data_IF_421904097938
#
_entry.id   IF_421904097938
#
_cell.length_a   1.000
_cell.length_b   1.000
_cell.length_c   1.000
_cell.angle_alpha   90.00
_cell.angle_beta   90.00
_cell.angle_gamma   90.00
#
_symmetry.space_group_name_H-M   'P 1'
#
loop_
_entity.id
_entity.type
_entity.pdbx_description
1 polymer ?
#
# COMPACT_ATOMS: atom_id res chain seq x y z
N UNK A 1 14.15 -27.43 33.58
CA UNK A 1 14.70 -26.44 33.00
C UNK A 1 14.42 -25.85 31.65
N UNK A 2 14.04 -26.84 30.75
CA UNK A 2 14.02 -27.27 29.30
C UNK A 2 12.13 -26.73 29.24
N UNK A 3 11.55 -27.57 29.60
CA UNK A 3 10.20 -26.66 29.50
C UNK A 3 9.81 -25.94 29.76
N UNK A 4 10.45 -24.96 30.56
CA UNK A 4 9.51 -23.67 30.44
C UNK A 4 10.20 -22.44 29.87
N UNK A 5 10.92 -22.45 28.86
CA UNK A 5 11.16 -21.70 27.89
C UNK A 5 10.38 -21.96 26.31
N UNK A 6 10.17 -23.31 26.31
CA UNK A 6 9.09 -23.25 25.29
C UNK A 6 7.79 -22.97 25.48
N UNK A 7 7.46 -22.88 26.65
CA UNK A 7 5.83 -22.84 27.09
C UNK A 7 6.01 -21.18 26.84
N UNK A 8 6.66 -20.01 27.46
CA UNK A 8 6.97 -19.05 27.58
C UNK A 8 7.30 -18.82 25.71
N UNK A 9 7.47 -18.97 24.76
CA UNK A 9 7.93 -18.86 23.81
C UNK A 9 6.67 -19.24 22.78
N UNK A 10 5.79 -20.06 23.22
CA UNK A 10 4.44 -20.52 22.47
C UNK A 10 3.70 -19.18 23.22
N UNK A 11 3.86 -18.67 24.58
CA UNK A 11 2.68 -17.43 24.76
C UNK A 11 3.19 -16.40 23.71
N UNK A 12 4.18 -16.21 23.87
CA UNK A 12 4.48 -14.46 23.57
C UNK A 12 4.20 -14.74 22.10
N UNK A 13 4.32 -15.60 20.88
CA UNK A 13 4.06 -15.98 19.52
C UNK A 13 2.17 -16.03 19.58
N UNK A 14 1.70 -16.71 20.66
CA UNK A 14 -0.02 -16.49 20.38
C UNK A 14 -0.06 -15.31 20.64
N UNK A 15 0.43 -14.16 22.08
CA UNK A 15 0.00 -12.88 22.22
C UNK A 15 0.51 -12.46 20.94
N UNK A 16 1.49 -12.39 20.22
CA UNK A 16 1.55 -11.31 19.18
C UNK A 16 0.62 -11.33 18.03
N UNK A 17 0.42 -12.89 17.66
CA UNK A 17 -0.22 -13.00 16.49
C UNK A 17 -2.35 -12.40 16.98
N UNK A 18 -2.32 -12.20 18.35
CA UNK A 18 -3.97 -11.86 18.89
C UNK A 18 -3.51 -10.62 18.46
N UNK A 19 -2.44 -9.46 18.84
CA UNK A 19 -2.24 -8.38 18.70
C UNK A 19 -2.42 -7.47 17.24
N UNK A 20 -1.90 -8.77 16.10
CA UNK A 20 -1.69 -8.56 14.92
C UNK A 20 -2.95 -9.05 14.24
N UNK A 21 -3.75 -9.55 14.58
CA UNK A 21 -5.47 -10.06 14.10
C UNK A 21 -6.44 -9.53 14.82
N UNK A 22 -6.30 -9.02 15.99
CA UNK A 22 -7.63 -8.63 16.39
C UNK A 22 -8.32 -7.80 15.72
N UNK A 23 -9.53 -7.47 14.78
CA UNK A 23 -9.91 -6.42 14.54
C UNK A 23 -10.68 -5.83 15.87
N UNK A 24 -9.62 -4.55 16.05
CA UNK A 24 -10.18 -3.59 16.63
C UNK A 24 -11.98 -2.91 16.85
N UNK A 25 -12.52 -3.94 17.25
CA UNK A 25 -14.10 -4.51 17.22
C UNK A 25 -15.08 -3.33 18.44
N UNK A 26 -13.98 -2.66 19.32
CA UNK A 26 -14.00 -2.63 20.39
C UNK A 26 -14.42 -1.33 20.96
N UNK A 27 -14.97 -0.61 19.54
CA UNK A 27 -15.91 0.75 19.88
C UNK A 27 -16.47 0.80 19.47
N UNK A 28 -18.12 -0.07 19.71
CA UNK A 28 -19.07 0.48 19.27
C UNK A 28 -19.63 1.34 20.35
N UNK A 29 -19.61 2.76 19.80
CA UNK A 29 -20.59 3.46 21.12
C UNK A 29 -21.74 3.76 20.38
N UNK A 30 -22.92 3.05 20.96
CA UNK A 30 -24.25 3.68 21.13
C UNK A 30 -24.62 4.90 20.76
N UNK A 31 -24.42 5.76 19.52
CA UNK A 31 -24.68 7.30 19.83
C UNK A 31 -25.80 6.88 19.39
N UNK A 32 -27.27 7.14 20.43
CA UNK A 32 -28.77 7.88 20.58
C UNK A 32 -28.53 9.25 20.00
N UNK A 33 -28.38 9.54 18.79
CA UNK A 33 -28.26 10.81 18.13
C UNK A 33 -29.96 11.49 17.92
N UNK A 34 -30.60 12.21 18.37
CA UNK A 34 -32.19 13.15 17.93
C UNK A 34 -31.41 13.80 16.55
N UNK A 35 -32.77 13.57 15.55
CA UNK A 35 -32.76 13.68 14.22
C UNK A 35 -32.72 15.51 14.36
N UNK A 36 -32.03 16.17 14.00
CA UNK A 36 -31.47 17.65 13.37
C UNK A 36 -31.71 17.45 12.08
N UNK A 37 -33.20 17.91 11.74
CA UNK A 37 -32.96 18.47 9.89
C UNK A 37 -32.52 20.08 10.05
N UNK A 38 -30.85 19.46 9.14
CA UNK A 38 -30.59 21.06 8.61
C UNK A 38 -29.86 20.87 7.15
N UNK A 39 -30.34 21.03 6.77
CA UNK A 39 -29.88 21.09 5.30
C UNK A 39 -29.39 20.66 4.61
N UNK A 40 -29.86 19.62 3.29
CA UNK A 40 -29.12 19.00 2.05
C UNK A 40 -28.50 19.73 1.22
N UNK A 41 -27.00 19.77 1.51
CA UNK A 41 -25.89 19.43 0.65
C UNK A 41 -25.91 18.06 0.23
N UNK A 42 -25.78 18.22 -1.29
CA UNK A 42 -25.65 16.76 -1.92
C UNK A 42 -24.30 16.27 -1.73
N UNK A 43 -23.77 15.70 -0.51
CA UNK A 43 -22.65 15.20 -0.36
C UNK A 43 -22.41 13.83 -1.53
N UNK A 44 -21.95 13.99 -2.66
CA UNK A 44 -21.64 13.15 -3.44
C UNK A 44 -20.11 12.49 -2.46
N UNK A 45 -21.00 11.20 -2.43
CA UNK A 45 -19.69 10.03 -1.63
C UNK A 45 -18.70 10.03 -2.70
N UNK A 46 -17.19 10.29 -1.71
CA UNK A 46 -15.93 10.12 -2.01
C UNK A 46 -15.35 8.97 -1.65
N UNK A 47 -14.37 8.05 -1.98
CA UNK A 47 -13.39 7.15 -2.04
C UNK A 47 -11.93 6.99 -2.49
N UNK A 48 -10.87 7.33 -1.48
CA UNK A 48 -9.35 7.42 -1.98
C UNK A 48 -8.75 6.16 -2.22
N UNK A 49 -9.92 5.16 -1.98
CA UNK A 49 -9.20 3.58 -2.41
C UNK A 49 -8.57 3.22 -3.67
N UNK A 50 -9.04 4.40 -4.41
CA UNK A 50 -9.11 4.18 -6.44
C UNK A 50 -7.79 5.13 -6.75
N UNK A 51 -6.50 5.32 -6.14
CA UNK A 51 -5.60 5.38 -7.37
C UNK A 51 -4.59 5.87 -6.59
N UNK A 52 -4.95 7.45 -6.10
CA UNK A 52 -3.66 8.18 -5.71
C UNK A 52 -2.71 8.04 -4.69
N UNK A 53 -3.34 6.71 -3.81
CA UNK A 53 -2.87 6.55 -2.54
C UNK A 53 -2.34 5.33 -2.71
N UNK A 54 -2.86 4.71 -3.16
CA UNK A 54 -3.06 3.10 -3.62
C UNK A 54 -1.33 2.37 -4.01
N UNK A 55 -0.51 3.13 -3.83
CA UNK A 55 0.92 3.43 -4.38
C UNK A 55 1.56 3.00 -2.82
N UNK A 56 0.94 2.87 -1.81
CA UNK A 56 1.70 3.10 -0.24
C UNK A 56 2.06 1.62 0.40
N UNK A 57 1.10 0.43 0.01
CA UNK A 57 1.52 -0.80 -0.29
C UNK A 57 3.00 -1.23 -0.36
N UNK A 58 3.43 -0.87 -1.37
CA UNK A 58 4.10 -1.79 -2.01
C UNK A 58 5.71 -0.27 -1.98
N UNK A 59 5.78 0.39 -1.45
CA UNK A 59 6.56 1.88 -1.34
C UNK A 59 8.50 1.39 -1.27
N UNK A 60 8.40 -0.09 -1.36
CA UNK A 60 9.39 -0.53 -1.56
C UNK A 60 10.29 -0.99 -0.41
N UNK A 61 9.07 -1.17 0.87
CA UNK A 61 9.70 -1.90 2.11
C UNK A 61 9.72 -3.23 2.34
N UNK A 62 9.32 -3.79 1.15
CA UNK A 62 9.06 -5.18 0.60
C UNK A 62 10.60 -5.94 0.28
N UNK A 63 10.80 -6.78 0.62
CA UNK A 63 12.46 -7.40 0.27
C UNK A 63 12.10 -7.58 -0.91
N UNK A 64 13.03 -6.82 -2.07
CA UNK A 64 13.61 -7.26 -3.33
C UNK A 64 15.02 -7.79 -3.13
N UNK A 65 15.18 -8.80 -4.21
CA UNK A 65 16.03 -9.55 -3.95
C UNK A 65 17.64 -8.88 -3.46
N UNK A 66 17.35 -7.52 -4.43
CA UNK A 66 18.59 -6.59 -4.49
C UNK A 66 17.94 -5.10 -3.62
N UNK A 67 18.78 -4.66 -2.69
CA UNK A 67 18.10 -3.40 -1.94
C UNK A 67 18.62 -2.21 -2.32
N UNK A 68 19.17 -2.24 -3.13
CA UNK A 68 19.79 -0.90 -3.65
C UNK A 68 20.04 -0.84 -5.51
N UNK A 69 19.26 -0.21 -6.07
CA UNK A 69 18.96 0.19 -7.47
C UNK A 69 17.88 1.29 -7.79
N UNK A 70 18.16 1.82 -8.73
CA UNK A 70 17.27 2.72 -9.48
C UNK A 70 16.44 1.54 -10.24
N UNK A 71 15.15 2.13 -10.43
CA UNK A 71 14.49 1.47 -11.33
C UNK A 71 12.83 1.93 -11.90
N UNK A 72 11.93 1.07 -12.88
CA UNK A 72 10.79 1.56 -13.45
C UNK A 72 9.91 0.29 -12.91
N UNK A 73 8.65 0.98 -12.63
CA UNK A 73 7.51 -0.06 -12.08
C UNK A 73 6.31 0.52 -12.69
N UNK A 74 5.95 -0.11 -13.18
CA UNK A 74 4.31 0.12 -13.77
C UNK A 74 3.10 -0.58 -12.60
N UNK A 75 2.17 -0.09 -12.64
CA UNK A 75 1.04 -0.49 -11.75
C UNK A 75 -0.10 -0.25 -12.43
N UNK A 76 -1.30 -1.21 -12.57
CA UNK A 76 -2.61 -0.99 -13.09
C UNK A 76 -3.82 -1.74 -12.31
N UNK A 77 -4.57 -0.53 -12.05
CA UNK A 77 -5.48 -1.18 -11.31
C UNK A 77 -7.10 -1.06 -11.91
N UNK A 78 -7.91 -1.70 -11.74
CA UNK A 78 -9.04 -1.40 -12.14
C UNK A 78 -10.18 -1.32 -11.06
N UNK A 79 -11.13 -0.64 -11.47
CA UNK A 79 -12.26 -0.37 -10.15
C UNK A 79 -13.54 -0.45 -11.07
N UNK A 80 -14.41 -0.82 -10.15
CA UNK A 80 -15.99 -0.80 -11.27
C UNK A 80 -16.92 0.14 -10.00
N UNK A 81 -17.38 1.64 -10.06
CA UNK A 81 -18.02 1.80 -9.14
C UNK A 81 -19.41 2.54 -9.82
N UNK A 82 -20.65 2.95 -9.02
CA UNK A 82 -21.53 3.68 -9.28
C UNK A 82 -21.32 4.81 -9.84
N UNK A 83 -22.04 5.12 -10.91
CA UNK A 83 -21.91 7.21 -11.10
C UNK A 83 -22.36 7.90 -10.45
N UNK A 84 -23.49 7.62 -10.19
CA UNK A 84 -24.48 8.15 -9.03
C UNK A 84 -24.82 7.77 -7.94
N UNK A 85 -25.10 8.20 -6.95
CA UNK A 85 -25.23 7.66 -5.27
C UNK A 85 -26.56 7.79 -5.58
N UNK A 86 -27.82 8.09 -6.26
CA UNK A 86 -29.01 7.64 -6.66
C UNK A 86 -29.61 6.73 -7.63
N UNK A 87 -28.72 6.66 -8.28
CA UNK A 87 -28.67 5.84 -9.58
C UNK A 87 -28.15 4.31 -9.50
N UNK A 88 -28.93 3.50 -9.14
CA UNK A 88 -28.67 1.97 -8.32
C UNK A 88 -28.37 1.01 -10.01
N UNK A 89 -27.94 1.51 -11.11
CA UNK A 89 -27.85 1.12 -12.58
C UNK A 89 -26.99 1.43 -13.17
N UNK A 90 -26.42 2.75 -13.34
CA UNK A 90 -24.45 2.96 -14.35
C UNK A 90 -23.49 3.24 -13.31
N UNK A 91 -22.48 1.88 -13.78
CA UNK A 91 -21.39 1.42 -13.26
C UNK A 91 -20.97 2.33 -14.83
N UNK A 92 -19.46 2.72 -13.63
CA UNK A 92 -18.37 3.30 -14.27
C UNK A 92 -17.36 2.35 -13.83
N UNK A 93 -16.74 2.41 -15.05
CA UNK A 93 -15.16 1.37 -15.00
C UNK A 93 -14.19 2.81 -15.09
N UNK A 94 -13.23 2.49 -14.07
CA UNK A 94 -12.12 3.05 -13.77
C UNK A 94 -10.78 2.29 -13.61
N UNK A 95 -9.94 3.03 -14.85
CA UNK A 95 -8.38 2.66 -14.77
C UNK A 95 -7.53 3.42 -14.49
N UNK A 96 -6.74 2.85 -13.33
CA UNK A 96 -5.48 3.54 -12.52
C UNK A 96 -4.46 2.68 -13.26
N UNK A 97 -3.52 3.37 -14.22
CA UNK A 97 -2.20 3.40 -14.62
C UNK A 97 -1.32 4.47 -14.28
N UNK A 98 -0.31 3.40 -13.64
CA UNK A 98 1.03 4.93 -13.37
C UNK A 98 2.37 4.15 -13.44
N UNK A 99 2.79 4.55 -14.04
CA UNK A 99 4.20 4.48 -13.74
C UNK A 99 5.15 4.98 -13.08
N UNK A 100 5.82 4.68 -12.21
CA UNK A 100 6.81 5.22 -11.30
C UNK A 100 8.33 4.88 -11.20
N UNK A 101 9.10 5.89 -11.54
CA UNK A 101 10.47 5.60 -11.38
C UNK A 101 10.85 5.34 -9.68
N UNK A 102 11.39 4.77 -9.57
CA UNK A 102 11.31 4.90 -8.01
C UNK A 102 13.23 4.04 -7.74
N UNK A 103 13.44 4.87 -6.71
CA UNK A 103 15.33 4.05 -6.32
C UNK A 103 14.72 3.64 -4.91
N UNK A 104 15.86 2.85 -4.71
CA UNK A 104 16.16 2.69 -3.14
C UNK A 104 17.55 2.83 -3.03
N UNK A 105 18.28 3.93 -1.97
CA UNK A 105 19.97 3.90 -1.91
C UNK A 105 20.30 3.60 -0.55
N UNK A 106 21.45 2.58 -0.06
CA UNK A 106 21.58 2.72 1.30
C UNK A 106 22.73 3.89 1.17
N UNK A 107 22.19 4.47 2.52
CA UNK A 107 23.35 5.19 3.15
C UNK A 107 24.32 4.78 3.67
N UNK A 108 24.25 4.10 4.77
CA UNK A 108 24.92 2.89 5.22
C UNK A 108 24.28 1.45 5.63
N UNK A 109 25.27 0.65 5.93
CA UNK A 109 25.07 -0.29 6.62
C UNK A 109 23.17 -0.57 7.33
N UNK A 110 23.19 0.26 8.10
CA UNK A 110 21.66 0.31 8.34
C UNK A 110 20.42 0.91 8.03
N UNK A 111 20.74 2.04 7.68
CA UNK A 111 19.76 3.28 6.69
C UNK A 111 20.17 3.19 5.61
N UNK A 112 18.52 2.93 4.58
CA UNK A 112 18.70 3.00 3.44
C UNK A 112 17.53 4.01 2.94
N UNK A 113 17.63 4.92 2.02
CA UNK A 113 16.89 5.60 1.55
C UNK A 113 15.78 5.33 0.49
N UNK A 114 14.43 5.82 0.63
CA UNK A 114 13.72 5.07 -1.24
C UNK A 114 13.10 6.60 -1.38
N UNK A 115 13.19 6.61 -2.23
CA UNK A 115 12.34 7.38 -3.07
C UNK A 115 12.03 7.27 -4.25
N UNK A 116 10.35 7.61 -4.57
CA UNK A 116 10.00 7.39 -5.80
C UNK A 116 8.57 8.42 -6.33
N UNK A 117 8.65 8.73 -7.64
CA UNK A 117 7.91 9.73 -8.39
C UNK A 117 6.90 8.89 -9.47
N UNK A 118 5.90 9.35 -9.49
CA UNK A 118 4.89 8.42 -10.32
C UNK A 118 4.67 9.38 -11.16
N UNK A 119 4.13 8.94 -12.75
CA UNK A 119 3.29 9.05 -13.70
C UNK A 119 2.27 8.18 -13.47
N UNK A 120 1.23 9.65 -13.77
CA UNK A 120 0.05 8.73 -13.58
C UNK A 120 -1.05 8.95 -15.69
N UNK A 121 -1.46 8.00 -15.94
CA UNK A 121 -2.62 7.93 -16.90
C UNK A 121 -4.01 7.63 -16.47
N UNK A 122 -4.99 7.80 -15.97
CA UNK A 122 -6.25 7.57 -15.60
C UNK A 122 -7.27 7.65 -16.42
N UNK A 123 -7.98 6.47 -16.49
CA UNK A 123 -9.15 6.51 -17.60
C UNK A 123 -10.55 6.21 -16.91
N UNK A 124 -11.25 6.85 -17.29
CA UNK A 124 -12.72 6.80 -17.07
C UNK A 124 -13.51 6.71 -17.78
N UNK A 125 -14.30 5.32 -17.98
CA UNK A 125 -15.06 5.15 -19.21
C UNK A 125 -16.99 4.79 -18.36
N UNK A 126 -17.80 5.89 -18.96
CA UNK A 126 -19.16 6.24 -18.92
C UNK A 126 -19.87 6.73 -19.43
N UNK A 127 -21.03 7.39 -19.18
CA UNK A 127 -21.97 8.39 -19.75
C UNK A 127 -20.50 9.75 -19.72
N UNK A 128 -19.81 9.81 -18.82
CA UNK A 128 -18.87 10.86 -18.67
C UNK A 128 -17.40 10.32 -18.29
N UNK A 129 -17.22 9.41 -19.73
CA UNK A 129 -16.01 9.56 -20.06
C UNK A 129 -14.80 10.76 -19.94
N UNK A 130 -13.90 9.85 -19.20
CA UNK A 130 -12.52 11.42 -19.41
C UNK A 130 -11.07 10.41 -18.72
N UNK A 131 -10.05 11.00 -18.98
CA UNK A 131 -8.88 11.01 -19.25
C UNK A 131 -8.05 12.06 -18.04
N UNK A 132 -7.26 11.53 -17.39
CA UNK A 132 -6.02 12.64 -17.22
C UNK A 132 -4.82 11.77 -16.70
N UNK A 133 -3.90 12.78 -16.87
CA UNK A 133 -2.28 12.06 -17.57
C UNK A 133 -1.09 13.15 -16.83
N UNK A 134 -0.49 12.77 -15.83
CA UNK A 134 0.91 13.99 -15.31
C UNK A 134 1.33 13.04 -14.31
N UNK A 135 2.25 13.89 -13.97
CA UNK A 135 3.46 13.61 -12.85
C UNK A 135 2.40 13.61 -11.60
N UNK A 136 2.37 12.42 -10.65
CA UNK A 136 1.99 12.78 -9.21
C UNK A 136 2.81 12.94 -8.44
N UNK A 137 2.65 12.59 -6.79
CA UNK A 137 3.32 13.16 -5.85
C UNK A 137 4.46 12.40 -5.51
N UNK A 138 5.56 13.25 -4.73
CA UNK A 138 6.83 12.46 -5.06
C UNK A 138 6.65 11.80 -3.16
N UNK A 139 7.22 10.74 -3.37
CA UNK A 139 7.26 9.84 -2.05
C UNK A 139 8.29 9.41 -1.77
N UNK A 140 9.14 10.08 -0.53
CA UNK A 140 10.37 9.83 0.22
C UNK A 140 10.22 8.86 1.36
N UNK A 141 10.88 7.92 1.42
CA UNK A 141 10.89 7.42 3.29
C UNK A 141 12.87 6.49 3.47
N UNK A 142 12.75 6.95 4.83
CA UNK A 142 14.00 6.66 5.24
C UNK A 142 13.75 5.66 6.00
N UNK A 143 14.67 4.38 5.76
CA UNK A 143 14.36 2.69 5.98
C UNK A 143 15.69 2.48 7.39
N UNK A 144 15.15 2.14 8.58
CA UNK A 144 16.25 1.96 9.68
C UNK A 144 16.17 0.24 9.55
N UNK A 145 17.18 -0.36 9.63
CA UNK A 145 17.46 -2.01 9.78
C UNK A 145 17.67 -2.07 11.97
N UNK A 146 16.42 -2.45 12.32
CA UNK A 146 16.82 -2.39 13.62
C UNK A 146 17.42 -3.64 13.79
N UNK A 147 17.22 -4.67 13.18
CA UNK A 147 17.55 -6.37 13.35
C UNK A 147 17.80 -6.77 12.07
N UNK A 148 19.28 -6.79 11.82
CA UNK A 148 19.74 -7.55 11.05
C UNK A 148 20.17 -9.03 11.20
N UNK A 149 19.67 -9.60 10.03
CA UNK A 149 19.96 -11.13 9.86
C UNK A 149 21.43 -11.61 9.68
N UNK A 150 21.58 -12.23 10.54
CA UNK A 150 22.97 -12.96 10.67
C UNK A 150 23.33 -14.00 9.90
N UNK A 151 24.78 -13.98 9.29
CA UNK A 151 24.90 -15.09 8.35
C UNK A 151 25.24 -16.46 8.04
N UNK A 152 24.48 -16.99 9.72
CA UNK A 152 25.02 -18.43 9.68
C UNK A 152 23.99 -19.12 8.94
N UNK A 153 24.36 -20.07 7.90
CA UNK A 153 23.03 -20.67 6.62
C UNK A 153 22.10 -21.78 7.61
N UNK A 154 22.47 -22.09 8.84
CA UNK A 154 21.53 -23.11 9.23
C UNK A 154 20.40 -23.04 10.43
N UNK A 155 20.44 -21.44 10.50
CA UNK A 155 19.58 -20.96 11.80
C UNK A 155 18.14 -20.33 11.47
N UNK A 156 17.53 -20.35 12.23
CA UNK A 156 16.10 -19.06 11.89
C UNK A 156 16.80 -17.78 12.40
N UNK A 157 16.48 -17.12 11.26
CA UNK A 157 17.21 -15.47 10.77
C UNK A 157 16.26 -14.44 11.42
N UNK A 158 16.06 -13.13 11.91
CA UNK A 158 15.48 -12.52 11.90
C UNK A 158 15.59 -11.21 11.54
N UNK A 159 15.25 -10.68 10.70
CA UNK A 159 15.12 -9.26 10.48
C UNK A 159 13.84 -8.35 10.65
N UNK A 160 14.27 -6.96 11.13
CA UNK A 160 12.96 -5.91 11.26
C UNK A 160 13.36 -4.77 11.26
N UNK A 161 12.86 -4.26 10.43
CA UNK A 161 12.96 -2.49 9.59
C UNK A 161 12.02 -1.83 9.89
N UNK A 162 12.08 -0.42 10.36
CA UNK A 162 10.97 0.34 10.62
C UNK A 162 11.29 2.11 9.37
N UNK A 163 10.51 2.41 9.16
CA UNK A 163 11.02 3.44 7.99
C UNK A 163 9.43 4.89 8.56
N UNK A 164 10.48 5.89 8.38
CA UNK A 164 9.46 6.80 8.20
C UNK A 164 9.29 7.43 6.79
N UNK A 165 7.77 7.82 6.02
CA UNK A 165 8.18 8.41 4.64
C UNK A 165 7.16 9.56 5.01
N UNK A 166 7.58 10.60 3.88
CA UNK A 166 6.68 11.85 3.04
C UNK A 166 6.17 11.48 1.95
N UNK A 167 4.79 12.33 2.05
CA UNK A 167 4.48 11.93 0.33
C UNK A 167 4.58 13.95 0.43
N UNK A 168 5.31 14.51 -1.02
CA UNK A 168 5.35 15.77 -0.89
C UNK A 168 4.17 16.39 -1.78
N UNK A 169 3.37 17.08 -1.80
CA UNK A 169 1.89 17.41 -3.01
C UNK A 169 2.94 18.18 -4.53
N UNK A 170 3.55 17.64 -5.27
CA UNK A 170 3.92 18.27 -6.49
C UNK A 170 2.92 18.24 -7.69
N UNK A 171 2.15 17.06 -7.43
CA UNK A 171 1.16 17.01 -8.38
C UNK A 171 -0.08 18.42 -8.83
N UNK A 172 -0.68 18.35 -9.62
CA UNK A 172 -1.51 18.42 -9.84
C UNK A 172 -2.85 17.97 -9.78
N UNK A 173 -3.62 19.03 -8.22
CA UNK A 173 -4.82 18.23 -7.76
C UNK A 173 -5.82 18.58 -8.21
N UNK A 174 -7.04 18.25 -8.30
CA UNK A 174 -8.47 18.73 -8.88
C UNK A 174 -9.00 19.92 -7.65
N UNK A 175 -9.46 21.33 -8.36
CA UNK A 175 -9.82 22.00 -7.30
C UNK A 175 -11.14 21.63 -6.91
N UNK A 176 -11.94 20.74 -7.64
CA UNK A 176 -13.30 20.29 -7.15
C UNK A 176 -13.54 19.08 -6.76
N UNK A 177 -12.82 18.73 -5.46
CA UNK A 177 -13.20 17.43 -5.13
C UNK A 177 -14.56 16.80 -4.60
N UNK A 178 -15.43 17.93 -4.07
CA UNK A 178 -16.46 17.64 -4.11
C UNK A 178 -17.65 17.17 -5.30
N UNK A 179 -17.19 17.86 -6.82
CA UNK A 179 -17.76 17.42 -7.69
C UNK A 179 -17.83 16.11 -8.35
N UNK A 180 -17.05 15.33 -7.81
CA UNK A 180 -16.47 14.33 -8.72
C UNK A 180 -16.91 13.23 -7.94
N UNK A 181 -17.98 11.76 -8.48
CA UNK A 181 -17.92 10.80 -7.97
C UNK A 181 -17.27 9.95 -7.57
N UNK A 182 -15.70 10.73 -7.61
CA UNK A 182 -14.34 9.97 -6.59
C UNK A 182 -13.06 10.24 -6.95
N UNK A 183 -13.20 11.23 -5.21
CA UNK A 183 -11.96 12.09 -5.39
C UNK A 183 -10.53 11.74 -5.48
N UNK A 184 -10.32 10.49 -6.04
CA UNK A 184 -9.11 9.72 -6.24
C UNK A 184 -8.51 9.73 -7.32
N UNK A 185 -9.85 10.03 -8.66
CA UNK A 185 -9.42 9.92 -10.04
C UNK A 185 -8.63 11.68 -9.98
N UNK A 186 -7.17 11.44 -9.74
CA UNK A 186 -7.00 12.72 -9.99
C UNK A 186 -5.47 12.62 -9.50
N UNK A 187 -4.24 13.78 -9.67
CA UNK A 187 -2.89 13.63 -10.23
C UNK A 187 -2.15 13.66 -8.78
N UNK A 188 -2.72 14.16 -8.15
CA UNK A 188 -2.10 13.93 -6.69
C UNK A 188 -3.62 14.59 -5.69
N UNK A 189 -3.32 14.63 -4.27
CA UNK A 189 -4.21 14.75 -3.20
C UNK A 189 -3.68 16.35 -2.98
N UNK A 190 -2.71 16.99 -2.86
CA UNK A 190 -2.78 18.53 -2.81
C UNK A 190 -2.07 18.71 -1.14
N UNK A 191 -2.19 17.37 -0.67
CA UNK A 191 -1.73 16.95 0.62
C UNK A 191 -0.29 16.36 1.13
N UNK A 192 0.50 16.84 2.39
CA UNK A 192 1.25 16.36 2.79
C UNK A 192 0.91 15.34 3.69
N UNK A 193 1.52 14.05 3.32
CA UNK A 193 1.20 12.80 4.15
C UNK A 193 2.66 12.07 4.75
N UNK A 194 2.14 11.91 6.08
CA UNK A 194 3.52 10.73 6.66
C UNK A 194 2.91 9.33 6.53
N UNK A 195 4.07 8.50 6.34
CA UNK A 195 4.05 7.12 6.26
C UNK A 195 4.69 6.41 7.44
N UNK A 196 4.33 5.86 8.45
CA UNK A 196 5.09 5.13 9.18
C UNK A 196 4.92 3.27 8.61
N UNK A 197 5.85 2.74 8.68
CA UNK A 197 6.13 1.18 8.07
C UNK A 197 6.99 -0.01 9.26
N UNK A 198 6.68 -0.79 9.62
CA UNK A 198 7.24 -2.06 9.88
C UNK A 198 6.84 -3.30 9.06
N UNK A 199 8.84 -3.72 8.57
CA UNK A 199 8.97 -4.88 7.99
C UNK A 199 9.81 -5.39 9.10
N UNK A 200 8.76 -6.71 9.45
CA UNK A 200 8.98 -8.22 10.27
C UNK A 200 9.72 -9.26 9.30
N UNK A 201 10.72 -9.91 9.35
CA UNK A 201 10.82 -11.34 8.09
C UNK A 201 11.31 -12.71 8.97
N UNK A 202 10.95 -13.35 8.91
CA UNK A 202 11.62 -14.38 9.45
C UNK A 202 11.90 -15.64 8.38
N UNK A 203 13.11 -15.65 8.22
CA UNK A 203 14.22 -16.43 6.98
C UNK A 203 14.19 -17.63 7.98
N UNK A 204 14.36 -18.94 6.74
CA UNK A 204 14.86 -20.44 7.28
C UNK A 204 15.03 -20.69 6.09
N UNK A 205 16.68 -21.19 5.54
CA UNK A 205 17.41 -21.14 4.16
C UNK A 205 16.87 -20.44 3.33
N UNK A 206 16.27 -21.41 2.42
CA UNK A 206 15.44 -19.89 1.25
C UNK A 206 14.16 -19.49 1.26
N UNK A 207 13.38 -19.74 2.47
CA UNK A 207 12.40 -19.28 2.58
C UNK A 207 12.36 -18.34 3.70
N UNK A 208 11.37 -17.41 3.61
CA UNK A 208 11.01 -16.31 4.20
C UNK A 208 9.73 -15.89 4.80
N UNK A 209 9.01 -15.71 5.44
CA UNK A 209 8.07 -15.27 6.43
C UNK A 209 8.17 -13.98 6.35
N UNK A 210 7.27 -12.84 5.79
CA UNK A 210 7.68 -11.54 5.85
C UNK A 210 5.76 -11.24 6.15
N UNK A 211 6.27 -9.97 7.34
CA UNK A 211 5.58 -9.23 7.72
C UNK A 211 5.44 -7.64 7.45
N UNK A 212 4.62 -7.03 7.23
CA UNK A 212 4.69 -5.49 6.78
C UNK A 212 3.39 -4.58 7.03
N UNK A 213 3.30 -4.40 7.74
CA UNK A 213 2.49 -3.75 8.15
C UNK A 213 2.65 -1.72 8.10
N UNK A 214 2.20 -0.88 7.30
CA UNK A 214 2.27 0.43 7.40
C UNK A 214 0.73 1.35 7.56
N UNK A 215 0.59 2.73 8.05
CA UNK A 215 0.07 3.76 8.44
C UNK A 215 0.46 4.48 7.78
N UNK A 216 -1.02 5.24 6.88
CA UNK A 216 -0.65 6.67 6.22
C UNK A 216 -1.06 7.54 6.82
N UNK A 217 -0.63 8.33 7.42
CA UNK A 217 -1.22 9.55 8.01
C UNK A 217 -1.82 10.90 6.90
N UNK A 218 -2.77 10.91 6.33
CA UNK A 218 -3.18 11.61 5.26
C UNK A 218 -3.41 13.09 6.01
N UNK A 219 -2.68 14.07 5.30
CA UNK A 219 -3.06 15.56 5.75
C UNK A 219 -4.23 16.54 4.92
N UNK A 220 -4.70 17.16 5.44
CA UNK A 220 -5.26 18.39 4.81
C UNK A 220 -5.39 19.22 3.92
N UNK A 221 -5.74 19.58 2.74
CA UNK A 221 -5.36 19.52 1.55
C UNK A 221 -5.84 21.43 1.39
N UNK A 222 -5.13 22.35 0.45
CA UNK A 222 -5.41 23.76 0.52
C UNK A 222 -7.20 24.16 0.21
N UNK A 223 -8.14 23.01 0.12
CA UNK A 223 -9.75 22.98 0.06
C UNK A 223 -10.02 22.50 1.03
N UNK A 224 -9.62 22.18 1.97
CA UNK A 224 -9.93 21.80 3.71
C UNK A 224 -11.01 20.66 3.24
N UNK A 225 -9.83 19.39 2.28
CA UNK A 225 -10.28 18.28 1.90
C UNK A 225 -8.94 17.34 2.62
N UNK A 226 -9.64 16.12 3.77
CA UNK A 226 -8.60 15.12 3.71
C UNK A 226 -9.09 14.05 3.44
N UNK A 227 -8.24 13.56 3.17
CA UNK A 227 -8.33 12.14 2.70
C UNK A 227 -8.21 10.88 3.70
N UNK A 228 -8.83 10.25 3.95
CA UNK A 228 -9.16 9.42 5.22
C UNK A 228 -7.70 8.73 5.37
N UNK A 229 -7.35 8.00 6.44
CA UNK A 229 -5.83 7.58 6.61
C UNK A 229 -5.50 6.12 6.22
N UNK A 230 -5.29 5.43 6.12
CA UNK A 230 -4.94 4.07 5.70
C UNK A 230 -4.11 3.26 6.38
N UNK A 231 -4.86 1.98 6.89
CA UNK A 231 -3.94 1.53 7.30
C UNK A 231 -3.51 -0.24 6.75
N UNK A 232 -2.52 -0.34 6.28
CA UNK A 232 -2.51 -1.56 5.16
C UNK A 232 -1.43 -2.75 6.13
N UNK A 233 -1.84 -4.24 5.97
CA UNK A 233 -0.77 -5.35 6.26
C UNK A 233 -0.65 -6.24 4.72
N UNK A 234 0.28 -6.69 5.01
CA UNK A 234 1.09 -7.56 4.46
C UNK A 234 1.43 -8.92 5.27
N UNK A 235 0.91 -10.38 4.98
CA UNK A 235 1.69 -11.16 5.26
C UNK A 235 2.10 -11.74 4.17
N UNK A 236 3.39 -12.69 3.52
CA UNK A 236 3.68 -13.57 2.68
C UNK A 236 4.93 -14.41 3.21
N UNK A 237 4.83 -15.71 2.20
CA UNK A 237 5.76 -16.33 2.14
C UNK A 237 6.47 -16.27 0.68
N UNK A 238 7.70 -16.01 0.86
CA UNK A 238 8.25 -16.31 -0.46
C UNK A 238 9.75 -17.27 -0.39
N UNK A 239 10.05 -17.68 -1.39
CA UNK A 239 10.87 -18.48 -1.48
C UNK A 239 11.75 -18.47 -2.88
N UNK A 240 13.13 -19.04 -2.30
CA UNK A 240 14.35 -17.89 -3.35
C UNK A 240 15.16 -19.09 -3.70
N UNK A 241 14.60 -19.64 -5.09
CA UNK A 241 15.39 -20.53 -6.20
C UNK A 241 16.66 -20.01 -6.85
N UNK A 242 17.54 -20.97 -6.64
CA UNK A 242 19.24 -20.23 -7.07
C UNK A 242 19.64 -21.18 -8.18
N UNK A 243 19.96 -21.08 -9.09
CA UNK A 243 20.07 -21.67 -10.29
C UNK A 243 21.36 -20.85 -10.86
N UNK A 244 22.86 -21.11 -10.23
CA UNK A 244 23.87 -20.16 -10.97
C UNK A 244 23.58 -19.21 -10.87
N UNK A 245 23.34 -17.97 -12.00
CA UNK A 245 23.21 -16.41 -12.17
C UNK A 245 22.47 -16.18 -11.96
N UNK A 246 20.84 -17.12 -12.11
CA UNK A 246 19.77 -16.76 -12.06
C UNK A 246 19.23 -17.21 -10.45
N UNK A 247 18.29 -15.82 -10.07
CA UNK A 247 18.02 -15.95 -8.62
C UNK A 247 16.40 -15.89 -8.95
N UNK A 248 15.38 -16.47 -8.85
CA UNK A 248 14.18 -16.39 -8.92
C UNK A 248 13.51 -16.67 -7.45
N UNK A 249 12.74 -15.26 -7.25
CA UNK A 249 11.87 -15.24 -5.89
C UNK A 249 10.21 -15.20 -6.11
N UNK A 250 9.65 -16.34 -5.67
CA UNK A 250 8.49 -16.93 -5.58
C UNK A 250 7.65 -16.36 -4.63
N UNK A 251 6.57 -15.51 -4.87
CA UNK A 251 6.07 -14.59 -3.32
C UNK A 251 4.91 -15.78 -3.61
N UNK A 252 3.46 -15.77 -2.43
CA UNK A 252 2.51 -15.98 -1.83
C UNK A 252 1.97 -15.14 -1.20
N UNK A 253 1.15 -14.56 -0.43
CA UNK A 253 0.80 -13.45 0.25
C UNK A 253 -0.69 -13.34 0.33
N UNK A 254 -1.22 -12.52 1.58
CA UNK A 254 -2.42 -11.68 1.89
C UNK A 254 -2.51 -10.30 2.34
N UNK A 255 -2.71 -9.22 1.98
CA UNK A 255 -3.09 -8.11 1.96
C UNK A 255 -4.32 -7.55 2.61
N UNK A 256 -4.36 -6.77 3.07
CA UNK A 256 -5.42 -5.98 3.57
C UNK A 256 -5.44 -4.72 3.75
N UNK A 257 -6.11 -4.30 3.55
CA UNK A 257 -6.23 -2.21 3.02
C UNK A 257 -7.38 -2.09 3.98
N UNK A 258 -7.24 -1.00 4.80
CA UNK A 258 -8.06 -0.47 5.43
C UNK A 258 -8.17 1.04 5.24
N UNK A 259 -9.20 1.82 5.00
CA UNK A 259 -9.69 3.48 4.77
C UNK A 259 -10.52 3.50 5.93
N UNK A 260 -9.64 4.66 6.13
CA UNK A 260 -10.81 5.86 7.58
C UNK A 260 -11.27 6.78 6.55
N UNK A 261 -12.33 7.06 7.00
CA UNK A 261 -13.38 7.85 6.51
C UNK A 261 -12.68 9.40 6.00
N UNK A 262 -13.21 9.82 5.32
CA UNK A 262 -12.61 11.01 4.89
C UNK A 262 -13.13 12.73 5.43
N UNK A 263 -12.82 13.38 5.22
CA UNK A 263 -12.86 14.52 5.79
C UNK A 263 -12.97 16.13 5.00
N UNK A 264 -14.56 17.13 5.25
CA UNK A 264 -14.17 17.90 4.34
C UNK A 264 -14.86 19.07 5.27
N UNK A 265 -14.09 20.19 5.37
CA UNK A 265 -13.88 21.15 6.35
C UNK A 265 -14.01 20.88 7.80
N UNK A 266 -13.16 20.10 8.02
CA UNK A 266 -13.04 19.22 9.52
C UNK A 266 -14.41 18.39 9.90
N UNK A 267 -15.34 18.06 8.94
CA UNK A 267 -15.94 16.58 9.09
C UNK A 267 -16.33 15.71 8.25
N UNK A 268 -16.29 14.91 9.40
CA UNK A 268 -16.35 13.31 8.58
C UNK A 268 -17.50 13.07 7.43
N UNK A 269 -17.12 12.60 6.23
CA UNK A 269 -17.40 12.05 5.18
C UNK A 269 -18.81 10.93 4.97
N UNK A 270 -20.12 10.86 5.37
CA UNK A 270 -20.32 9.65 5.56
C UNK A 270 -20.22 8.53 4.45
N UNK A 271 -19.97 7.11 4.94
CA UNK A 271 -19.71 6.09 3.82
C UNK A 271 -18.95 6.09 3.05
N UNK A 272 -17.68 7.17 3.49
CA UNK A 272 -16.20 7.39 2.87
C UNK A 272 -14.85 6.23 3.30
N UNK A 273 -15.31 5.55 4.22
CA UNK A 273 -14.38 4.27 4.70
C UNK A 273 -14.47 3.35 3.67
N UNK A 274 -13.68 2.42 4.12
CA UNK A 274 -13.59 0.84 2.95
C UNK A 274 -12.22 0.41 3.48
N UNK A 275 -12.33 -1.31 3.09
CA UNK A 275 -11.63 -1.57 3.00
C UNK A 275 -11.19 -2.92 1.86
N UNK A 276 -10.62 -2.98 1.81
CA UNK A 276 -10.24 -4.79 0.25
C UNK A 276 -8.77 -5.20 0.62
N UNK A 277 -9.09 -6.65 0.53
CA UNK A 277 -8.71 -8.07 0.75
C UNK A 277 -8.21 -8.64 -0.73
N UNK A 278 -6.65 -8.72 -0.30
CA UNK A 278 -6.33 -9.57 -1.73
C UNK A 278 -5.64 -10.73 -1.15
N UNK A 279 -5.28 -11.68 -2.32
CA UNK A 279 -4.73 -13.02 -2.84
C UNK A 279 -3.28 -12.01 -3.45
N UNK A 280 -2.02 -12.08 -3.09
CA UNK A 280 -0.94 -11.66 -3.49
C UNK A 280 -0.03 -12.71 -4.29
N UNK A 281 0.33 -12.99 -5.30
CA UNK A 281 0.90 -13.89 -6.06
C UNK A 281 2.53 -12.82 -6.68
N UNK A 282 3.53 -13.59 -6.68
CA UNK A 282 4.72 -12.18 -7.46
C UNK A 282 5.82 -13.38 -7.52
N UNK A 283 6.17 -13.03 -8.29
CA UNK A 283 7.83 -13.45 -9.20
C UNK A 283 8.35 -12.49 -9.47
N UNK A 284 9.87 -12.88 -9.02
CA UNK A 284 10.50 -11.91 -9.09
C UNK A 284 12.04 -12.58 -9.40
N UNK A 285 12.80 -11.80 -10.62
CA UNK A 285 14.24 -12.48 -11.30
C UNK A 285 15.19 -11.59 -11.41
N UNK A 286 16.46 -12.02 -10.65
CA UNK A 286 17.55 -11.27 -10.67
C UNK A 286 18.47 -12.03 -11.60
N UNK A 287 19.28 -11.55 -12.40
CA UNK A 287 20.08 -11.64 -13.43
C UNK A 287 21.57 -10.37 -13.35
N UNK A 288 22.32 -11.11 -13.13
CA UNK A 288 23.64 -9.80 -12.76
C UNK A 288 22.82 -8.94 -12.10
N UNK A 289 23.27 -7.98 -12.96
CA UNK A 289 22.75 -6.26 -12.39
C UNK A 289 21.26 -5.78 -12.30
N UNK A 290 20.94 -6.64 -13.08
CA UNK A 290 19.18 -6.61 -13.07
C UNK A 290 18.27 -7.34 -12.41
N UNK A 291 17.00 -6.90 -11.99
CA UNK A 291 15.83 -7.72 -11.25
C UNK A 291 14.70 -6.89 -11.85
N UNK A 292 13.92 -8.20 -12.25
CA UNK A 292 12.57 -7.63 -12.88
C UNK A 292 11.47 -8.59 -11.90
N UNK A 293 9.93 -8.35 -11.51
CA UNK A 293 9.55 -9.12 -11.36
C UNK A 293 7.90 -8.41 -11.83
N UNK A 294 6.92 -9.32 -11.82
CA UNK A 294 5.44 -9.18 -11.51
C UNK A 294 5.11 -9.63 -10.54
N UNK A 295 3.65 -8.58 -10.18
CA UNK A 295 3.04 -8.64 -8.88
C UNK A 295 1.27 -9.11 -9.47
N UNK A 296 0.77 -9.68 -8.82
CA UNK A 296 -0.79 -9.76 -9.15
C UNK A 296 -1.52 -10.10 -8.03
N UNK A 297 -2.57 -8.75 -7.78
CA UNK A 297 -2.98 -9.22 -6.87
C UNK A 297 -4.89 -9.05 -6.89
N UNK A 298 -5.44 -10.29 -6.28
CA UNK A 298 -6.46 -10.64 -6.81
C UNK A 298 -7.49 -10.35 -5.28
N UNK A 299 -8.52 -9.90 -5.83
CA UNK A 299 -9.75 -9.32 -4.50
C UNK A 299 -10.15 -10.36 -4.26
N UNK A 300 -10.21 -10.59 -3.00
CA UNK A 300 -11.05 -11.94 -1.96
C UNK A 300 -12.55 -10.96 -1.52
N UNK A 301 -12.06 -10.14 -0.96
CA UNK A 301 -13.27 -8.97 -0.67
C UNK A 301 -12.81 -7.20 -0.85
N UNK A 302 -13.56 -6.93 -1.24
CA UNK A 302 -13.94 -4.94 -1.98
C UNK A 302 -15.11 -4.32 -1.34
N UNK A 303 -14.68 -3.78 -0.55
CA UNK A 303 -16.11 -2.81 0.31
C UNK A 303 -15.52 -1.55 0.58
N UNK A 304 -15.18 -0.85 -0.48
CA UNK A 304 -14.60 0.57 -0.46
C UNK A 304 -16.30 1.41 -0.84
N UNK A 305 -16.49 2.15 -0.16
CA UNK A 305 -17.10 3.32 -0.07
C UNK A 305 -18.39 3.21 0.80
N UNK A 306 -19.00 2.23 1.59
CA UNK A 306 -19.48 1.30 1.87
C UNK A 306 -20.68 0.32 0.69
N UNK A 307 -19.55 0.02 0.08
CA UNK A 307 -19.83 -0.98 -1.66
C UNK A 307 -20.40 -0.61 -2.40
N UNK A 308 -19.98 1.18 -3.45
CA UNK A 308 -20.40 1.64 -3.83
C UNK A 308 -18.82 1.78 -5.48
N UNK A 309 -17.54 1.31 -4.65
CA UNK A 309 -16.56 0.80 -5.33
C UNK A 309 -16.25 -0.70 -5.26
N UNK A 310 -16.19 -1.53 -6.25
CA UNK A 310 -15.31 -2.68 -6.33
C UNK A 310 -14.55 -2.76 -6.63
N UNK A 311 -13.03 -3.27 -6.33
CA UNK A 311 -11.97 -3.17 -6.98
C UNK A 311 -11.81 -4.72 -7.95
N UNK A 312 -11.68 -4.73 -9.18
CA UNK A 312 -11.43 -5.64 -10.19
C UNK A 312 -10.45 -6.54 -10.31
N UNK A 313 -9.05 -6.18 -10.15
CA UNK A 313 -8.09 -6.57 -10.65
C UNK A 313 -6.84 -5.51 -10.37
N UNK A 314 -5.63 -5.86 -10.11
CA UNK A 314 -4.67 -5.24 -9.62
C UNK A 314 -2.99 -6.02 -9.97
N UNK A 315 -2.50 -5.54 -11.39
CA UNK A 315 -0.96 -5.65 -11.49
C UNK A 315 -0.19 -4.60 -11.60
N UNK A 316 1.06 -5.47 -10.77
CA UNK A 316 2.25 -4.52 -11.09
C UNK A 316 3.55 -5.19 -11.88
N UNK A 317 3.96 -4.62 -12.74
CA UNK A 317 5.48 -5.01 -12.99
C UNK A 317 6.69 -4.01 -12.62
N UNK A 318 7.89 -4.52 -12.46
CA UNK A 318 9.14 -3.78 -12.31
C UNK A 318 10.40 -4.21 -12.90
N UNK A 319 11.07 -3.40 -12.78
CA UNK A 319 12.59 -3.05 -13.80
C UNK A 319 13.40 -2.36 -13.16
N UNK A 320 14.62 -3.13 -12.47
CA UNK A 320 15.21 -2.59 -11.43
C UNK A 320 16.77 -2.73 -12.04
N UNK A 321 17.74 -1.84 -11.82
CA UNK A 321 19.22 -1.78 -12.31
C UNK A 321 19.76 -1.60 -11.13
N UNK A 322 20.48 -2.79 -10.28
CA UNK A 322 21.67 -2.53 -9.37
C UNK A 322 22.96 -1.17 -8.77
N UNK A 323 22.98 -0.48 -8.29
CA UNK A 323 23.70 0.35 -8.48
C UNK A 323 24.87 -0.06 -8.00
N UNK A 324 24.87 -1.31 -6.99
CA UNK A 324 26.29 -1.60 -6.25
C UNK A 324 26.08 -2.98 -6.55
N UNK A 325 27.04 -4.03 -7.00
CA UNK A 325 27.19 -5.33 -6.14
C UNK A 325 27.92 -5.67 -4.88
N UNK A 326 26.75 -5.71 -4.06
CA UNK A 326 27.55 -6.40 -2.92
C UNK A 326 28.94 -6.92 -2.56
N UNK A 327 29.90 -6.27 -2.88
CA UNK A 327 31.21 -7.03 -2.64
C UNK A 327 31.19 -8.61 -1.15
N UNK A 328 30.85 -9.53 -1.42
CA UNK A 328 30.87 -10.54 -0.59
C UNK A 328 31.94 -9.89 0.50
N UNK A 329 31.82 -9.68 2.08
CA UNK A 329 32.53 -9.37 2.98
C UNK A 329 32.08 -10.55 3.53
#
# INVERSE_FOLDING_TARGET
MQNFKSIQMKLYINLFFVILFTPISLFAHTDNDSIVISHLYDLELDCDACGCSATSTSNGIENLINSNFVGIRYLHQSYKAKEDAFSNKRIQKQQFNTIQLWARIPINNRIDINASIPYHFHNKEGKNSSSISGIGDLNMMGIVKVIKSNTSSNELKHGLSAAIGLKIPIAKFNQANAETTNPSFQLGTGSWDTQFAINYQLAYKNSTLQLVTDYNLKGENKKKYKFGDQWNQLIQLQHLFINNELKLLGKVGFQNELYYKNEQFGETIPKSKGKAQFAKLGLEAAARKFNFGIEYFQPILSDLNSGEIEVKNRIGFFFNYNLFQSKNQ
#
